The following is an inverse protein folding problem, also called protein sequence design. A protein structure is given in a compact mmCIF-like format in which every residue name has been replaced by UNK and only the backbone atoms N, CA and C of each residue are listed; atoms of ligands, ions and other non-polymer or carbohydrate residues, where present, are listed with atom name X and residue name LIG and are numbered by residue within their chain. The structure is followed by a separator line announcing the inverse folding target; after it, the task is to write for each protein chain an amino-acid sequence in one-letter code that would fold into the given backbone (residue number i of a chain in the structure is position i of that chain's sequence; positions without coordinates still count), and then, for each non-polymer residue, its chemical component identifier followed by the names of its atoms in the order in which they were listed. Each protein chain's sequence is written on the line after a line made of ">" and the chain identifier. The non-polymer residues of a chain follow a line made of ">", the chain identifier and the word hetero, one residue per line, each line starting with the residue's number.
data_IF_719262812124
#
_entry.id   IF_719262812124
#
_cell.length_a   1.000
_cell.length_b   1.000
_cell.length_c   1.000
_cell.angle_alpha   90.00
_cell.angle_beta   90.00
_cell.angle_gamma   90.00
#
_symmetry.space_group_name_H-M   'P 1'
#
loop_
_entity.id
_entity.type
_entity.pdbx_description
1 polymer ?
#
# COMPACT_ATOMS: atom_id res chain seq x y z
N UNK A 1 22.72 12.69 1.11
CA UNK A 1 21.88 11.10 0.18
C UNK A 1 21.13 12.08 -0.49
N UNK A 2 20.99 11.90 -1.52
CA UNK A 2 19.77 12.67 -2.67
C UNK A 2 18.47 11.43 -2.35
N UNK A 3 17.16 12.10 -3.54
CA UNK A 3 16.11 11.28 -3.01
C UNK A 3 15.85 9.88 -3.59
N UNK A 4 17.26 9.41 -4.88
CA UNK A 4 17.14 8.22 -5.58
C UNK A 4 17.82 7.36 -4.91
N UNK A 5 19.18 7.77 -4.24
CA UNK A 5 20.58 7.03 -3.38
C UNK A 5 19.18 6.41 -2.12
N UNK A 6 18.49 7.23 -1.42
CA UNK A 6 17.76 6.52 -0.32
C UNK A 6 16.62 5.65 -0.94
N UNK A 7 16.04 6.26 -2.21
CA UNK A 7 15.04 5.19 -2.73
C UNK A 7 15.46 3.92 -2.66
N UNK A 8 17.02 3.97 -3.59
CA UNK A 8 17.79 2.48 -3.69
C UNK A 8 18.34 1.75 -2.63
N UNK A 9 18.37 2.61 -1.22
CA UNK A 9 19.09 2.11 -0.17
C UNK A 9 17.85 1.35 0.53
N UNK A 10 16.66 2.02 0.17
CA UNK A 10 14.94 1.77 0.91
C UNK A 10 14.39 0.11 0.17
N UNK A 11 14.79 0.47 -1.19
CA UNK A 11 15.16 -1.21 -1.32
C UNK A 11 16.31 -1.98 -1.28
N UNK A 12 17.04 -1.85 -1.08
CA UNK A 12 17.68 -3.33 -0.54
C UNK A 12 17.36 -3.17 1.03
N UNK A 13 16.88 -2.16 1.61
CA UNK A 13 16.08 -3.04 2.94
C UNK A 13 15.05 -3.68 2.89
N UNK A 14 14.41 -4.16 1.99
CA UNK A 14 13.27 -5.22 1.62
C UNK A 14 13.68 -6.36 2.20
N UNK A 15 14.69 -6.95 1.26
CA UNK A 15 15.32 -8.36 2.18
C UNK A 15 15.15 -8.56 3.33
N UNK A 16 15.63 -7.64 3.86
CA UNK A 16 15.96 -7.87 5.33
C UNK A 16 14.31 -7.63 6.11
N UNK A 17 13.68 -6.43 5.76
CA UNK A 17 12.83 -6.43 6.22
C UNK A 17 11.15 -7.65 6.33
N UNK A 18 11.51 -8.51 4.65
CA UNK A 18 10.88 -9.66 4.76
C UNK A 18 11.27 -10.88 5.40
N UNK A 19 12.24 -11.13 6.23
CA UNK A 19 12.31 -11.54 7.22
C UNK A 19 11.76 -11.68 8.31
N UNK A 20 11.56 -10.16 9.16
CA UNK A 20 10.93 -9.43 10.19
C UNK A 20 9.58 -9.52 10.16
N UNK A 21 8.53 -9.45 8.77
CA UNK A 21 7.67 -9.47 8.45
C UNK A 21 6.52 -10.30 8.93
N UNK A 22 5.94 -9.80 10.38
CA UNK A 22 4.53 -10.39 10.65
C UNK A 22 3.26 -10.42 10.04
N UNK A 23 2.94 -10.97 9.75
CA UNK A 23 1.46 -11.20 8.79
C UNK A 23 0.11 -10.86 9.88
N UNK A 24 -0.72 -10.43 9.58
CA UNK A 24 -1.56 -10.42 9.89
C UNK A 24 -3.14 -10.87 10.18
N UNK A 25 -3.88 -11.07 10.98
CA UNK A 25 -4.57 -12.29 11.39
C UNK A 25 -5.57 -12.05 10.01
N UNK A 26 -6.05 -13.06 9.63
CA UNK A 26 -6.81 -13.23 8.37
C UNK A 26 -8.46 -13.03 8.47
N UNK A 27 -8.65 -11.76 8.09
CA UNK A 27 -10.39 -11.76 8.21
C UNK A 27 -10.83 -12.68 7.64
N UNK A 28 -12.08 -13.51 8.10
CA UNK A 28 -12.98 -14.16 7.82
C UNK A 28 -13.60 -13.96 6.94
N UNK A 29 -14.25 -14.47 5.95
CA UNK A 29 -14.76 -14.26 4.52
C UNK A 29 -16.37 -13.24 4.97
N UNK A 30 -17.18 -13.64 6.13
CA UNK A 30 -18.23 -12.85 6.71
C UNK A 30 -17.52 -11.14 6.86
N UNK A 31 -16.35 -11.10 7.51
CA UNK A 31 -15.93 -9.98 7.71
C UNK A 31 -15.34 -9.63 6.48
N UNK A 32 -14.71 -10.08 5.49
CA UNK A 32 -13.99 -9.57 4.39
C UNK A 32 -15.33 -8.66 3.72
N UNK A 33 -16.36 -9.33 3.35
CA UNK A 33 -17.53 -9.27 2.55
C UNK A 33 -18.14 -7.54 3.63
N UNK A 34 -17.97 -7.45 4.54
CA UNK A 34 -18.32 -6.23 5.51
C UNK A 34 -17.12 -5.44 5.84
N UNK A 35 -16.11 -5.47 4.62
CA UNK A 35 -14.83 -4.63 4.74
C UNK A 35 -14.66 -3.70 3.94
N UNK A 36 -14.21 -2.30 3.91
CA UNK A 36 -13.63 -1.56 2.87
C UNK A 36 -12.08 -0.77 3.37
N UNK A 37 -11.64 -1.25 2.34
CA UNK A 37 -10.21 -0.58 2.12
C UNK A 37 -10.46 0.82 2.01
N UNK A 38 -9.30 1.74 1.69
CA UNK A 38 -9.30 2.92 2.02
C UNK A 38 -7.40 3.28 1.81
N UNK A 39 -7.02 4.43 0.75
CA UNK A 39 -6.23 5.03 0.59
C UNK A 39 -5.76 6.12 -0.49
N UNK A 40 -4.55 6.48 -0.50
CA UNK A 40 -4.79 7.75 -1.29
C UNK A 40 -3.42 7.12 -2.27
N UNK A 41 -2.79 7.67 -3.24
CA UNK A 41 -1.44 7.21 -3.79
C UNK A 41 -0.97 5.92 -3.98
N UNK A 42 -0.20 5.71 -3.23
CA UNK A 42 0.74 4.47 -2.84
C UNK A 42 -0.31 3.40 -1.66
N UNK A 43 -0.59 3.83 -1.04
CA UNK A 43 -1.78 3.29 0.16
C UNK A 43 -2.75 3.00 -0.97
N UNK A 44 -3.47 3.85 -1.81
CA UNK A 44 -4.46 3.34 -2.04
C UNK A 44 -4.08 2.07 -2.91
N UNK A 45 -3.21 1.74 -3.60
CA UNK A 45 -2.33 0.86 -4.21
C UNK A 45 -2.37 -0.35 -3.62
N UNK A 46 -1.60 -0.18 -2.61
CA UNK A 46 -1.80 -1.33 -1.08
C UNK A 46 -3.37 -1.88 -0.88
N UNK A 47 -4.12 -0.93 -1.08
CA UNK A 47 -5.42 -1.36 -0.71
C UNK A 47 -6.08 -2.24 -1.64
N UNK A 48 -5.57 -1.52 -2.95
CA UNK A 48 -6.35 -1.91 -4.32
C UNK A 48 -5.81 -3.85 -4.46
N UNK A 49 -4.68 -4.19 -4.17
CA UNK A 49 -4.26 -5.45 -3.77
C UNK A 49 -4.45 -6.24 -2.75
N UNK A 50 -5.05 -5.77 -1.86
CA UNK A 50 -6.28 -6.46 -0.89
C UNK A 50 -7.84 -6.77 -1.48
N UNK A 51 -8.16 -5.93 -2.06
CA UNK A 51 -9.70 -6.72 -3.19
C UNK A 51 -9.12 -7.25 -4.34
N UNK A 52 -7.86 -7.95 -4.86
CA UNK A 52 -7.42 -8.14 -5.71
C UNK A 52 -7.52 -9.87 -4.77
N UNK A 53 -6.52 -9.84 -3.89
CA UNK A 53 -6.64 -10.70 -3.33
C UNK A 53 -7.23 -11.51 -2.59
N UNK A 54 -8.45 -10.96 -2.68
CA UNK A 54 -9.36 -11.29 -1.77
C UNK A 54 -10.52 -11.62 -2.94
N UNK A 55 -10.58 -11.90 -3.91
CA UNK A 55 -10.99 -12.08 -5.19
C UNK A 55 -12.37 -10.83 -5.17
N UNK A 56 -11.89 -10.03 -4.52
CA UNK A 56 -13.53 -9.13 -4.91
C UNK A 56 -14.46 -9.21 -3.86
N UNK A 57 -13.48 -9.75 -2.34
CA UNK A 57 -14.32 -9.87 -1.08
C UNK A 57 -14.40 -8.76 -0.38
N UNK A 58 -13.29 -8.05 0.03
CA UNK A 58 -13.19 -6.40 0.17
C UNK A 58 -13.64 -5.53 -1.27
N UNK A 59 -13.89 -4.08 -0.83
CA UNK A 59 -13.89 -3.30 -1.58
C UNK A 59 -13.04 -2.14 -1.53
N UNK A 60 -12.45 -1.07 -2.40
CA UNK A 60 -11.36 -0.35 -2.31
C UNK A 60 -12.06 1.18 -2.65
N UNK A 61 -12.22 2.26 -2.37
CA UNK A 61 -12.55 3.55 -2.57
C UNK A 61 -11.64 4.68 -2.20
N UNK A 62 -11.37 5.34 -3.11
CA UNK A 62 -10.40 6.68 -2.64
C UNK A 62 -11.29 7.43 -1.64
N UNK A 63 -10.38 7.75 -0.44
CA UNK A 63 -10.58 8.46 0.56
C UNK A 63 -12.02 9.33 0.39
N UNK A 64 -11.63 10.70 -0.88
CA UNK A 64 -12.05 11.41 -1.55
C UNK A 64 -13.88 11.03 -1.47
N UNK A 65 -13.99 10.08 -2.50
CA UNK A 65 -15.16 8.84 -2.89
C UNK A 65 -16.20 8.81 -1.72
N UNK A 66 -15.38 8.33 -0.09
CA UNK A 66 -15.94 7.88 0.89
C UNK A 66 -16.35 9.01 1.68
N UNK A 67 -15.67 10.06 1.34
CA UNK A 67 -16.24 11.48 1.97
C UNK A 67 -17.12 12.03 0.98
N UNK A 68 -17.61 11.68 -0.02
CA UNK A 68 -18.83 12.30 -1.26
C UNK A 68 -20.02 11.54 -0.82
N UNK A 69 -19.61 10.34 -0.26
CA UNK A 69 -20.84 9.36 -0.31
C UNK A 69 -20.97 8.51 1.05
N UNK A 70 -21.02 8.73 2.13
CA UNK A 70 -21.07 8.53 3.55
C UNK A 70 -22.02 7.45 4.00
N UNK A 71 -22.92 7.49 2.57
CA UNK A 71 -23.60 6.44 3.09
C UNK A 71 -22.88 4.75 2.77
N UNK A 72 -21.84 4.82 2.32
CA UNK A 72 -20.87 3.86 1.81
C UNK A 72 -20.03 3.34 3.45
N UNK A 73 -20.09 3.98 4.24
CA UNK A 73 -18.99 3.86 4.90
C UNK A 73 -20.31 3.36 6.35
N UNK A 74 -21.49 3.97 6.50
CA UNK A 74 -22.17 3.45 8.01
C UNK A 74 -21.92 2.32 8.44
N UNK A 75 -22.13 1.63 7.32
CA UNK A 75 -22.31 -0.29 7.87
C UNK A 75 -21.17 -0.77 8.26
N UNK A 76 -19.79 -0.41 7.40
CA UNK A 76 -18.92 -1.44 6.85
C UNK A 76 -17.47 -1.15 7.87
N UNK A 77 -16.46 -1.89 8.25
CA UNK A 77 -15.43 -1.76 8.74
C UNK A 77 -14.24 -1.52 7.95
N UNK A 78 -13.56 -0.13 8.41
CA UNK A 78 -13.01 0.55 7.37
C UNK A 78 -11.46 0.55 7.92
N UNK A 79 -10.38 0.03 6.83
CA UNK A 79 -9.07 0.07 6.56
C UNK A 79 -8.48 1.23 6.48
N UNK A 80 -8.28 2.32 6.97
CA UNK A 80 -7.52 3.43 6.10
C UNK A 80 -6.04 3.29 6.11
N UNK A 81 -5.33 2.86 5.06
CA UNK A 81 -4.25 2.89 4.86
C UNK A 81 -3.32 4.42 4.59
N UNK A 82 -2.42 5.07 5.35
CA UNK A 82 -2.06 5.90 5.69
C UNK A 82 -0.63 6.19 6.33
N UNK A 83 0.53 6.00 5.80
CA UNK A 83 1.40 6.15 5.93
C UNK A 83 1.90 6.75 7.28
N UNK A 84 1.63 8.37 7.04
CA UNK A 84 1.82 9.66 7.65
C UNK A 84 0.69 9.44 9.11
N UNK A 85 -0.43 9.12 8.24
CA UNK A 85 -1.62 9.32 9.13
C UNK A 85 -1.96 10.54 9.54
N UNK A 86 -1.96 11.34 8.35
CA UNK A 86 -2.31 13.02 8.09
C UNK A 86 -3.20 13.20 7.20
N UNK A 87 -3.53 12.12 6.31
CA UNK A 87 -4.67 12.10 5.19
C UNK A 87 -5.79 12.79 5.54
N UNK A 88 -6.14 14.19 5.19
CA UNK A 88 -7.36 15.03 6.00
C UNK A 88 -8.94 14.19 5.55
N UNK A 89 -9.07 13.66 4.54
CA UNK A 89 -10.16 13.19 3.84
C UNK A 89 -10.53 11.78 4.65
N UNK A 90 -9.10 11.07 4.70
CA UNK A 90 -9.41 9.54 5.85
C UNK A 90 -9.51 10.27 7.50
N UNK A 91 -9.03 10.88 8.03
CA UNK A 91 -9.49 11.72 9.08
C UNK A 91 -11.41 12.06 8.87
N UNK A 92 -11.71 12.84 8.30
CA UNK A 92 -13.20 13.41 8.43
C UNK A 92 -13.81 12.08 8.08
N UNK A 93 -13.50 11.25 6.84
CA UNK A 93 -14.52 9.88 6.59
C UNK A 93 -14.53 8.84 8.40
N UNK A 94 -13.14 8.67 8.56
CA UNK A 94 -13.07 8.16 10.27
C UNK A 94 -13.99 8.28 10.97
N UNK A 95 -14.44 10.02 10.93
CA UNK A 95 -15.14 10.32 12.30
C UNK A 95 -16.81 9.85 12.36
N UNK A 96 -17.00 9.52 10.97
CA UNK A 96 -18.49 9.48 10.63
C UNK A 96 -18.36 7.69 10.23
N UNK A 97 -17.57 7.06 10.49
CA UNK A 97 -17.52 5.66 10.42
C UNK A 97 -18.20 4.97 11.26
N UNK A 98 -18.48 3.70 11.01
CA UNK A 98 -18.88 3.00 12.49
C UNK A 98 -18.00 2.35 13.59
N UNK A 99 -16.81 1.49 12.16
CA UNK A 99 -15.68 0.86 12.71
C UNK A 99 -14.43 1.56 11.99
N UNK A 100 -13.39 1.94 12.58
CA UNK A 100 -11.92 2.15 11.64
C UNK A 100 -11.26 1.65 12.08
N UNK A 101 -9.87 1.57 11.70
CA UNK A 101 -8.74 0.55 11.46
C UNK A 101 -8.04 1.70 10.85
N UNK A 102 -6.98 2.31 11.56
CA UNK A 102 -5.72 2.92 10.74
C UNK A 102 -4.93 2.08 10.57
N UNK A 103 -4.07 1.94 9.01
CA UNK A 103 -2.49 1.12 8.67
C UNK A 103 -2.06 2.68 8.85
N UNK A 104 -0.72 2.42 9.55
CA UNK A 104 -0.14 3.78 9.88
C UNK A 104 1.88 3.47 10.44
N UNK A 105 2.67 3.72 10.19
CA UNK A 105 3.90 4.46 10.82
C UNK A 105 3.60 4.91 11.88
N UNK A 106 2.74 5.90 12.44
CA UNK A 106 2.80 6.56 13.22
C UNK A 106 1.48 7.08 14.48
N UNK A 107 2.12 6.05 15.18
CA UNK A 107 1.04 5.86 15.96
C UNK A 107 0.22 7.07 16.92
N UNK A 108 0.94 8.57 16.88
CA UNK A 108 0.51 8.94 17.64
C UNK A 108 -0.08 10.29 16.17
N UNK A 109 -0.43 9.77 15.14
CA UNK A 109 -1.18 10.08 14.19
C UNK A 109 -2.50 10.90 14.16
N UNK A 110 -2.99 11.78 13.15
CA UNK A 110 -4.64 12.06 13.71
C UNK A 110 -5.11 11.28 13.25
N UNK A 111 -5.28 10.46 12.48
CA UNK A 111 -5.89 9.36 11.87
C UNK A 111 -5.90 8.36 12.73
N UNK A 112 -4.36 7.79 13.60
CA UNK A 112 -4.45 6.89 14.90
C UNK A 112 -5.50 7.20 15.99
N UNK A 113 -5.69 8.63 16.37
CA UNK A 113 -6.15 8.80 17.09
C UNK A 113 -7.43 9.41 17.29
N UNK A 114 -8.08 8.92 15.62
CA UNK A 114 -9.75 9.07 15.62
C UNK A 114 -10.06 7.63 15.22
N UNK A 115 -9.24 6.75 15.05
CA UNK A 115 -9.77 5.34 15.02
C UNK A 115 -9.77 4.34 15.93
N UNK A 116 -10.64 3.31 15.41
CA UNK A 116 -11.16 2.51 16.70
C UNK A 116 -9.88 1.62 16.91
N UNK A 117 -8.94 1.27 16.05
CA UNK A 117 -7.89 0.80 16.33
C UNK A 117 -6.75 0.45 15.12
N UNK A 118 -5.43 -0.01 15.91
CA UNK A 118 -4.65 0.85 14.89
C UNK A 118 -3.36 -0.62 14.40
N UNK A 119 -3.25 -0.42 13.03
CA UNK A 119 -2.09 -1.20 12.66
C UNK A 119 -1.33 -1.03 12.42
N UNK A 120 0.00 -0.77 13.13
CA UNK A 120 1.28 0.09 13.21
C UNK A 120 2.27 -0.41 12.27
N UNK A 121 2.35 -0.07 10.99
CA UNK A 121 3.73 0.12 10.48
C UNK A 121 5.15 0.25 10.82
N UNK A 122 5.78 -0.65 10.35
CA UNK A 122 7.29 -0.38 11.44
C UNK A 122 8.43 -0.69 10.58
N UNK A 123 8.55 -0.71 9.30
CA UNK A 123 9.48 -0.80 8.26
C UNK A 123 10.27 -0.07 8.51
N UNK A 124 11.71 -0.20 8.01
CA UNK A 124 13.03 0.89 8.24
C UNK A 124 13.04 1.40 7.29
N UNK A 125 13.45 2.78 7.22
CA UNK A 125 14.09 3.28 6.18
C UNK A 125 14.80 4.42 5.93
N UNK A 126 15.23 4.69 4.47
CA UNK A 126 17.06 5.35 4.94
C UNK A 126 16.56 6.65 5.35
N UNK A 127 15.31 7.69 6.16
CA UNK A 127 15.47 8.49 7.12
C UNK A 127 15.53 10.16 6.21
N UNK A 128 15.07 9.64 4.81
CA UNK A 128 15.01 10.57 3.69
C UNK A 128 13.52 9.89 3.22
N UNK A 129 13.11 11.56 2.98
CA UNK A 129 11.57 11.39 2.23
C UNK A 129 11.92 10.85 0.34
N UNK A 130 11.49 9.71 0.30
CA UNK A 130 11.27 9.28 -1.15
C UNK A 130 10.15 8.52 -1.16
N UNK A 131 9.66 8.21 -2.88
CA UNK A 131 8.55 8.20 -2.97
C UNK A 131 7.75 6.63 -2.80
N UNK A 132 8.37 6.52 -1.37
CA UNK A 132 8.05 5.14 -0.50
C UNK A 132 8.16 4.15 -1.77
N UNK A 133 9.04 2.97 -1.00
CA UNK A 133 9.38 1.57 -1.32
C UNK A 133 9.13 0.56 -0.60
N UNK A 134 9.67 0.33 0.47
CA UNK A 134 9.69 -0.21 1.66
C UNK A 134 8.62 -0.14 2.63
N UNK A 135 7.85 1.35 2.70
CA UNK A 135 6.63 1.43 2.86
C UNK A 135 5.44 1.29 2.08
N UNK A 136 6.04 1.11 1.08
CA UNK A 136 4.58 1.05 0.48
C UNK A 136 4.71 -0.99 0.13
N UNK A 137 5.79 -1.94 0.49
CA UNK A 137 6.13 -3.13 0.79
C UNK A 137 5.21 -3.75 1.88
N UNK A 138 5.72 -2.97 2.95
CA UNK A 138 5.05 -3.36 4.11
C UNK A 138 3.70 -2.93 4.20
N UNK A 139 2.73 -1.96 3.10
CA UNK A 139 1.40 -1.58 3.54
C UNK A 139 0.59 -2.74 2.83
N UNK A 140 1.19 -3.36 1.42
CA UNK A 140 0.78 -4.35 0.50
C UNK A 140 0.70 -5.37 1.11
N UNK A 141 1.45 -5.90 1.78
CA UNK A 141 1.57 -6.94 2.44
C UNK A 141 0.96 -7.12 4.03
N UNK A 142 0.83 -5.82 4.67
CA UNK A 142 -0.37 -6.20 5.59
C UNK A 142 -1.88 -6.31 5.21
N UNK A 143 -1.86 -5.66 4.15
CA UNK A 143 -3.65 -5.73 3.21
C UNK A 143 -3.53 -6.99 3.09
N UNK A 144 -2.62 -7.40 2.16
CA UNK A 144 -3.02 -8.47 1.39
C UNK A 144 -3.29 -9.63 2.76
N UNK A 145 -2.38 -9.76 3.71
CA UNK A 145 -2.12 -10.60 5.12
C UNK A 145 -3.72 -10.48 5.76
N UNK A 146 -4.26 -9.12 5.50
CA UNK A 146 -5.87 -9.09 6.16
C UNK A 146 -7.08 -10.25 5.52
N UNK A 147 -6.58 -10.01 4.06
CA UNK A 147 -7.70 -10.72 3.42
C UNK A 147 -7.18 -12.01 2.34
N UNK A 148 -6.05 -13.21 2.61
CA UNK A 148 -5.76 -13.96 2.50
C UNK A 148 -4.31 -14.37 2.81
N UNK A 149 -4.23 -15.85 3.41
CA UNK A 149 -3.37 -16.25 3.43
C UNK A 149 -1.80 -16.79 2.53
N UNK A 150 -0.83 -16.17 2.77
CA UNK A 150 0.49 -15.32 2.04
C UNK A 150 1.35 -16.35 2.86
N UNK A 151 2.32 -16.65 1.34
CA UNK A 151 3.72 -17.22 2.05
C UNK A 151 4.81 -16.29 1.53
N UNK A 152 5.50 -15.73 2.66
CA UNK A 152 6.36 -14.65 2.37
C UNK A 152 7.61 -15.26 1.76
N UNK A 153 7.60 -15.17 0.84
CA UNK A 153 9.42 -15.15 0.04
C UNK A 153 10.47 -15.05 1.12
N UNK A 154 11.30 -15.77 1.52
CA UNK A 154 12.36 -15.75 1.89
C UNK A 154 13.56 -16.15 1.41
N UNK A 155 13.68 -16.01 0.02
CA UNK A 155 14.74 -16.45 -1.10
C UNK A 155 15.16 -14.36 -1.56
N UNK A 156 16.65 -14.46 -0.91
CA UNK A 156 17.31 -12.99 -1.37
C UNK A 156 17.80 -13.75 -2.55
N UNK A 157 18.02 -14.37 -3.16
CA UNK A 157 18.27 -15.02 -4.72
C UNK A 157 17.73 -14.50 -6.23
N UNK A 158 15.96 -14.54 -5.26
CA UNK A 158 15.09 -13.96 -6.47
C UNK A 158 15.18 -12.53 -6.84
N UNK A 159 15.46 -11.52 -5.51
CA UNK A 159 15.47 -10.32 -5.53
C UNK A 159 16.69 -9.81 -6.38
N UNK A 160 17.57 -10.82 -6.40
CA UNK A 160 18.99 -10.24 -6.40
C UNK A 160 18.77 -10.56 -8.00
N UNK A 161 18.05 -11.64 -8.28
CA UNK A 161 17.80 -11.92 -10.02
C UNK A 161 16.77 -11.16 -10.52
N UNK A 162 16.36 -10.02 -9.79
CA UNK A 162 15.25 -9.01 -10.37
C UNK A 162 15.93 -7.87 -10.59
N UNK A 163 16.91 -7.50 -9.81
CA UNK A 163 17.92 -6.17 -9.61
C UNK A 163 18.69 -6.28 -10.76
N UNK A 164 19.46 -7.76 -11.14
CA UNK A 164 20.16 -7.70 -11.92
C UNK A 164 19.70 -8.19 -13.48
N UNK A 165 18.13 -8.50 -13.69
CA UNK A 165 17.76 -8.65 -15.17
C UNK A 165 16.96 -6.74 -15.14
N UNK A 166 16.77 -6.38 -14.80
CA UNK A 166 16.27 -4.76 -14.84
C UNK A 166 17.54 -4.13 -15.18
N UNK A 167 18.81 -4.42 -14.78
CA UNK A 167 19.50 -3.56 -14.94
C UNK A 167 20.17 -3.55 -17.02
N UNK A 168 19.62 -4.62 -17.62
CA UNK A 168 19.90 -5.06 -18.85
C UNK A 168 17.99 -4.41 -19.50
N UNK A 169 17.01 -3.59 -19.11
CA UNK A 169 16.25 -2.78 -20.11
C UNK A 169 16.66 -1.43 -19.77
N UNK A 170 16.98 -0.55 -21.43
CA UNK A 170 17.09 0.33 -21.58
C UNK A 170 15.61 1.05 -21.50
N UNK A 171 15.52 2.20 -21.02
CA UNK A 171 14.23 2.94 -20.98
C UNK A 171 13.76 4.06 -22.00
N UNK A 172 12.98 3.97 -22.77
CA UNK A 172 12.67 5.00 -23.70
C UNK A 172 11.66 5.94 -23.29
N UNK A 173 11.80 6.71 -23.78
CA UNK A 173 10.80 8.21 -23.33
C UNK A 173 9.65 7.99 -23.59
N UNK A 174 8.91 7.20 -23.67
CA UNK A 174 7.57 6.59 -23.91
C UNK A 174 7.63 4.98 -23.01
N UNK A 175 6.69 4.68 -21.97
CA UNK A 175 6.63 4.04 -21.25
C UNK A 175 5.03 3.57 -20.55
N UNK A 176 4.78 2.10 -21.43
CA UNK A 176 3.83 1.53 -20.87
C UNK A 176 4.18 0.48 -19.80
N UNK A 177 3.03 0.82 -18.75
CA UNK A 177 3.60 -0.91 -17.85
C UNK A 177 1.87 -1.54 -17.77
N UNK A 178 2.07 -2.91 -18.50
CA UNK A 178 0.51 -3.20 -18.47
C UNK A 178 0.66 -4.36 -17.31
N UNK A 179 -1.00 -4.48 -16.29
CA UNK A 179 -1.00 -5.16 -15.60
C UNK A 179 -2.65 -5.87 -15.51
N UNK A 180 -2.73 -6.95 -15.47
CA UNK A 180 -4.04 -7.33 -14.57
C UNK A 180 -4.50 -7.67 -13.38
N UNK A 181 -5.20 -7.64 -13.34
CA UNK A 181 -6.14 -8.19 -11.54
C UNK A 181 -4.81 -7.77 -10.75
N UNK A 182 -4.54 -8.58 -10.32
CA UNK A 182 -3.81 -9.35 -9.08
C UNK A 182 -2.21 -8.08 -10.03
N UNK A 183 -1.79 -7.82 -10.65
CA UNK A 183 -0.72 -7.15 -11.38
C UNK A 183 -1.00 -5.36 -11.49
N UNK A 184 -2.38 -5.18 -11.74
CA UNK A 184 -3.04 -3.73 -12.37
C UNK A 184 -2.55 -2.62 -11.29
N UNK A 185 -3.22 -3.32 -9.99
CA UNK A 185 -2.75 -2.20 -8.72
C UNK A 185 -0.32 -1.61 -8.64
N UNK A 186 0.00 -2.85 -9.09
CA UNK A 186 1.58 -2.82 -9.46
C UNK A 186 1.86 -1.88 -10.34
N UNK A 187 1.39 -2.10 -11.63
CA UNK A 187 1.58 -1.37 -12.94
C UNK A 187 1.27 0.44 -12.57
N UNK A 188 -0.17 0.38 -11.75
CA UNK A 188 0.27 2.18 -11.25
C UNK A 188 0.74 2.32 -10.05
N UNK A 189 1.08 1.22 -9.38
CA UNK A 189 2.38 1.66 -8.46
C UNK A 189 3.86 2.06 -9.15
N UNK A 190 4.43 1.67 -10.48
CA UNK A 190 4.99 1.62 -11.29
C UNK A 190 5.43 2.88 -11.97
N UNK A 191 3.92 2.80 -13.05
CA UNK A 191 4.37 4.27 -13.56
C UNK A 191 4.03 5.38 -12.47
N UNK A 192 3.19 5.40 -10.91
CA UNK A 192 3.69 6.73 -10.53
C UNK A 192 5.25 6.83 -9.68
N UNK A 193 5.82 5.67 -9.51
CA UNK A 193 7.19 5.96 -9.24
C UNK A 193 8.20 6.43 -10.47
N UNK A 194 8.01 5.68 -11.60
CA UNK A 194 8.92 6.83 -13.01
C UNK A 194 7.95 8.07 -12.72
N UNK A 195 6.92 8.54 -12.67
CA UNK A 195 6.78 9.87 -12.56
C UNK A 195 7.13 10.48 -11.72
N UNK A 196 7.43 10.21 -10.48
CA UNK A 196 7.18 10.98 -9.18
C UNK A 196 9.05 10.84 -8.57
N UNK A 197 9.94 10.14 -9.78
CA UNK A 197 11.23 10.31 -9.51
C UNK A 197 12.38 10.50 -10.21
N UNK A 198 11.52 10.19 -11.59
CA UNK A 198 12.41 10.42 -12.66
C UNK A 198 11.96 11.23 -13.57
N UNK A 199 10.68 12.14 -13.32
CA UNK A 199 9.46 12.66 -14.11
C UNK A 199 9.14 12.35 -16.00
N UNK A 200 9.20 11.04 -16.04
CA UNK A 200 8.98 10.42 -17.22
C UNK A 200 7.48 10.39 -18.04
N UNK A 201 7.36 10.48 -18.71
CA UNK A 201 5.92 10.07 -18.99
C UNK A 201 5.59 8.34 -19.39
N UNK A 202 4.85 8.31 -18.18
CA UNK A 202 4.58 7.15 -17.93
C UNK A 202 3.22 6.62 -17.79
N UNK A 203 3.05 5.53 -19.00
CA UNK A 203 1.13 5.49 -18.86
C UNK A 203 0.98 3.72 -18.09
N UNK A 204 -0.33 3.49 -17.45
CA UNK A 204 -0.23 2.17 -17.15
C UNK A 204 -1.75 1.34 -17.91
N UNK A 205 -2.24 0.61 -17.41
CA UNK A 205 -3.62 -0.63 -18.67
C UNK A 205 -3.89 -1.68 -17.47
#
# INVERSE_FOLDING_TARGET
>A
MNSLEAYEKDIDLQIDFLKLFSKQKTLSEKQQKNTLFSGSGDSLVSAMLAESFSNGKVSVFDPLDLYKNPQLVKSKNIYFVSISGNTLTNIKVAKVAKKTIAITSQPDSRLAKVSHDVILLSAPNSGVFTGGSISFLESALTCISLVSSITIPRRPKLFLKAKSDIKKFSVSKKIYVLGTFFTYPLAMYCAAKFYELLGYDVHYA
#
